data_IF_017445272817
#
_entry.id   IF_017445272817
#
_cell.length_a   1.000
_cell.length_b   1.000
_cell.length_c   1.000
_cell.angle_alpha   90.00
_cell.angle_beta   90.00
_cell.angle_gamma   90.00
#
_symmetry.space_group_name_H-M   'P 1'
#
loop_
_entity.id
_entity.type
_entity.pdbx_description
1 polymer ?
#
# COMPACT_ATOMS: atom_id res chain seq x y z
N UNK A 1 -17.49 65.28 49.68
CA UNK A 1 -16.30 65.36 48.65
C UNK A 1 -15.34 64.08 49.47
N UNK A 2 -15.52 62.76 49.57
CA UNK A 2 -15.14 62.36 48.20
C UNK A 2 -15.56 60.63 48.33
N UNK A 3 -16.03 60.30 47.21
CA UNK A 3 -16.55 58.98 47.02
C UNK A 3 -15.98 58.52 45.72
N UNK A 4 -15.22 57.67 45.75
CA UNK A 4 -15.09 56.41 44.79
C UNK A 4 -14.23 55.29 45.22
N UNK A 5 -14.24 54.16 44.78
CA UNK A 5 -15.51 53.17 44.07
C UNK A 5 -15.98 52.02 44.53
N UNK A 6 -16.86 51.48 44.88
CA UNK A 6 -16.90 50.15 44.11
C UNK A 6 -16.02 49.46 43.19
N UNK A 7 -15.97 48.48 43.14
CA UNK A 7 -15.09 47.57 41.93
C UNK A 7 -16.58 46.99 41.77
N UNK A 8 -17.22 47.39 40.42
CA UNK A 8 -18.05 46.65 39.29
C UNK A 8 -17.56 45.48 38.65
N UNK A 9 -17.86 44.51 38.21
CA UNK A 9 -17.95 43.01 37.78
C UNK A 9 -18.30 43.78 36.58
N UNK A 10 -17.40 43.06 35.27
CA UNK A 10 -17.66 43.88 33.97
C UNK A 10 -17.74 42.01 33.62
N UNK A 11 -19.33 41.63 33.44
CA UNK A 11 -20.20 40.89 32.78
C UNK A 11 -20.44 41.39 31.43
N UNK A 12 -20.04 41.68 30.42
CA UNK A 12 -20.52 41.21 28.86
C UNK A 12 -21.82 42.38 28.54
N UNK A 13 -21.64 42.90 27.27
CA UNK A 13 -22.63 43.06 26.14
C UNK A 13 -21.71 43.31 24.99
N UNK A 14 -22.50 42.45 23.88
CA UNK A 14 -22.24 42.29 22.57
C UNK A 14 -22.33 43.30 21.78
N UNK A 15 -21.46 43.95 20.79
CA UNK A 15 -21.69 44.25 19.60
C UNK A 15 -21.26 43.56 18.06
N UNK A 16 -22.25 43.24 17.75
CA UNK A 16 -22.18 41.89 16.64
C UNK A 16 -21.69 43.24 15.81
N UNK A 17 -20.44 42.57 15.15
CA UNK A 17 -20.16 42.89 13.68
C UNK A 17 -19.43 41.63 13.02
N UNK A 18 -20.98 40.76 13.02
CA UNK A 18 -21.02 39.55 12.21
C UNK A 18 -20.28 40.08 10.27
N UNK A 19 -18.91 39.71 10.05
CA UNK A 19 -18.18 39.71 9.08
C UNK A 19 -17.62 38.18 8.91
N UNK A 20 -19.12 37.32 8.80
CA UNK A 20 -18.72 36.26 8.17
C UNK A 20 -17.59 36.38 6.70
N UNK A 21 -16.97 35.92 7.08
CA UNK A 21 -15.86 36.08 5.43
C UNK A 21 -15.65 34.73 5.03
N UNK A 22 -17.20 34.23 4.86
CA UNK A 22 -17.52 32.32 3.99
C UNK A 22 -17.39 33.25 2.90
N UNK A 23 -15.87 33.46 2.48
CA UNK A 23 -15.87 33.39 0.81
C UNK A 23 -15.83 32.07 0.52
N UNK A 24 -16.93 31.84 -0.03
CA UNK A 24 -17.65 30.69 -0.70
C UNK A 24 -16.31 30.12 -1.85
N UNK A 25 -15.70 28.91 -1.14
CA UNK A 25 -15.35 27.93 -2.15
C UNK A 25 -16.36 27.43 -2.80
N UNK A 26 -16.71 28.40 -4.12
CA UNK A 26 -17.29 28.72 -5.26
C UNK A 26 -16.50 27.46 -5.88
N UNK A 27 -17.40 26.06 -6.14
CA UNK A 27 -16.12 24.86 -6.56
C UNK A 27 -16.57 25.35 -8.20
N UNK A 28 -15.60 26.20 -8.55
CA UNK A 28 -15.74 26.55 -9.94
C UNK A 28 -16.07 25.14 -11.27
N UNK A 29 -15.45 24.17 -10.73
CA UNK A 29 -16.18 22.97 -11.03
C UNK A 29 -17.71 23.05 -11.74
N UNK A 30 -18.59 23.77 -10.69
CA UNK A 30 -20.03 23.09 -11.01
C UNK A 30 -20.73 24.47 -11.33
N UNK A 31 -19.40 25.40 -12.51
CA UNK A 31 -20.16 26.21 -12.89
C UNK A 31 -19.23 25.94 -14.77
N UNK A 32 -18.57 25.47 -15.10
CA UNK A 32 -18.14 24.51 -16.18
C UNK A 32 -19.52 23.85 -16.82
N UNK A 33 -19.65 24.54 -18.09
CA UNK A 33 -20.28 23.42 -19.14
C UNK A 33 -19.59 22.38 -19.40
N UNK A 34 -20.58 21.32 -19.52
CA UNK A 34 -19.84 19.72 -19.97
C UNK A 34 -18.76 19.56 -21.00
N UNK A 35 -18.58 20.99 -21.78
CA UNK A 35 -17.50 21.04 -23.15
C UNK A 35 -16.68 21.53 -22.49
N UNK A 36 -16.68 22.57 -21.69
CA UNK A 36 -15.65 23.12 -20.96
C UNK A 36 -14.99 22.11 -19.76
N UNK A 37 -15.70 20.95 -19.42
CA UNK A 37 -15.30 20.28 -18.25
C UNK A 37 -14.54 19.00 -18.75
N UNK A 38 -15.30 18.53 -20.37
CA UNK A 38 -14.23 17.60 -21.08
C UNK A 38 -13.08 18.26 -21.68
N UNK A 39 -12.74 19.69 -21.95
CA UNK A 39 -11.63 20.25 -22.69
C UNK A 39 -10.50 20.34 -21.26
N UNK A 40 -10.88 20.52 -20.02
CA UNK A 40 -10.36 20.69 -18.71
C UNK A 40 -9.61 19.35 -18.38
N UNK A 41 -10.59 18.36 -18.42
CA UNK A 41 -10.63 16.99 -18.39
C UNK A 41 -9.31 16.07 -19.37
N UNK A 42 -9.10 16.68 -20.48
CA UNK A 42 -8.28 16.53 -21.38
C UNK A 42 -7.29 16.87 -21.52
N UNK A 43 -7.08 18.21 -20.87
CA UNK A 43 -5.71 19.15 -20.99
C UNK A 43 -5.02 18.82 -19.13
N UNK A 44 -5.77 18.17 -17.89
CA UNK A 44 -4.97 17.34 -17.01
C UNK A 44 -5.08 16.06 -17.11
N UNK A 45 -5.21 15.07 -18.02
CA UNK A 45 -4.86 14.07 -18.40
C UNK A 45 -3.63 13.71 -17.99
N UNK A 46 -2.74 14.57 -19.03
CA UNK A 46 -1.57 14.41 -18.98
C UNK A 46 -0.83 14.30 -17.55
N UNK A 47 -1.22 15.52 -16.54
CA UNK A 47 -0.70 16.28 -15.49
C UNK A 47 -1.39 14.58 -14.65
N UNK A 48 -2.47 14.53 -14.50
CA UNK A 48 -3.18 13.16 -13.67
C UNK A 48 -2.20 12.13 -13.83
N UNK A 49 -1.82 11.68 -14.88
CA UNK A 49 -1.26 10.96 -15.66
C UNK A 49 0.48 10.62 -15.28
N UNK A 50 1.11 11.52 -15.42
CA UNK A 50 2.23 11.67 -14.95
C UNK A 50 2.16 11.83 -13.35
N UNK A 51 1.53 12.32 -12.35
CA UNK A 51 1.25 12.10 -11.01
C UNK A 51 0.62 10.67 -10.80
N UNK A 52 -0.02 9.76 -11.69
CA UNK A 52 0.07 8.44 -10.82
C UNK A 52 0.88 7.66 -11.39
N UNK A 53 2.27 8.00 -12.57
CA UNK A 53 3.23 7.49 -12.99
C UNK A 53 4.20 7.41 -11.34
N UNK A 54 3.94 8.45 -11.16
CA UNK A 54 4.79 9.54 -9.86
C UNK A 54 4.74 9.05 -8.49
N UNK A 55 3.64 8.64 -8.70
CA UNK A 55 2.86 8.36 -7.20
C UNK A 55 2.89 6.58 -7.34
N UNK A 56 2.71 6.07 -8.99
CA UNK A 56 2.79 4.51 -8.71
C UNK A 56 4.37 4.41 -8.65
N UNK A 57 4.90 4.94 -8.83
CA UNK A 57 6.30 4.79 -8.64
C UNK A 57 7.51 4.81 -7.60
N UNK A 58 6.44 5.86 -6.46
CA UNK A 58 7.06 6.25 -5.34
C UNK A 58 6.25 4.88 -4.63
N UNK A 59 5.07 4.43 -4.40
CA UNK A 59 4.06 3.54 -3.89
C UNK A 59 5.26 2.46 -4.13
N UNK A 60 5.42 2.08 -5.33
CA UNK A 60 6.01 0.46 -5.69
C UNK A 60 7.28 0.24 -4.91
N UNK A 61 8.34 1.53 -5.31
CA UNK A 61 9.49 1.59 -4.40
C UNK A 61 9.38 1.84 -2.71
N UNK A 62 8.33 2.17 -2.06
CA UNK A 62 8.23 1.89 -0.66
C UNK A 62 7.80 1.00 -0.56
N UNK A 63 6.41 0.31 -1.27
CA UNK A 63 6.16 -1.02 -0.55
C UNK A 63 6.95 -2.33 -0.66
N UNK A 64 7.65 -2.08 -2.14
CA UNK A 64 8.99 -3.16 -2.42
C UNK A 64 10.26 -2.83 -1.38
N UNK A 65 10.32 -1.87 -0.61
CA UNK A 65 11.33 -1.70 0.30
C UNK A 65 10.98 -2.03 1.33
N UNK A 66 9.25 -1.68 1.89
CA UNK A 66 9.24 -2.76 3.10
C UNK A 66 8.77 -3.79 3.19
N UNK A 67 8.52 -4.32 2.04
CA UNK A 67 8.33 -5.99 1.87
C UNK A 67 9.82 -6.80 1.91
N UNK A 68 10.45 -5.71 0.99
CA UNK A 68 12.13 -6.62 0.94
C UNK A 68 12.82 -6.56 2.56
N UNK A 69 12.46 -5.47 3.80
CA UNK A 69 12.83 -5.59 5.10
C UNK A 69 12.34 -6.55 5.30
N UNK A 70 11.03 -7.15 5.62
CA UNK A 70 10.20 -8.06 5.99
C UNK A 70 10.98 -9.41 5.47
N UNK A 71 11.16 -9.47 4.37
CA UNK A 71 11.98 -10.59 3.57
C UNK A 71 13.20 -11.32 4.28
N UNK A 72 13.95 -9.61 4.16
CA UNK A 72 15.70 -9.75 5.30
C UNK A 72 15.69 -10.12 6.83
N UNK A 73 14.35 -9.77 7.03
CA UNK A 73 14.49 -10.32 8.90
C UNK A 73 14.35 -11.76 8.81
N UNK A 74 12.80 -12.62 7.97
CA UNK A 74 12.68 -14.02 8.04
C UNK A 74 13.80 -14.45 7.74
N UNK A 75 14.63 -14.26 6.53
CA UNK A 75 16.09 -14.90 5.89
C UNK A 75 16.94 -14.99 7.28
N UNK A 76 17.28 -14.10 7.68
CA UNK A 76 17.86 -13.67 8.97
C UNK A 76 17.56 -14.09 10.12
N UNK A 77 16.27 -14.71 10.61
CA UNK A 77 15.90 -15.43 11.94
C UNK A 77 15.68 -17.01 11.56
N UNK A 78 15.83 -17.21 9.93
CA UNK A 78 15.47 -18.51 9.91
C UNK A 78 17.15 -19.04 9.97
N UNK A 79 17.83 -18.02 9.17
CA UNK A 79 19.70 -18.71 9.09
C UNK A 79 20.57 -18.61 10.19
N UNK A 80 19.75 -17.80 11.31
CA UNK A 80 20.14 -17.84 12.70
C UNK A 80 19.72 -18.72 13.83
N UNK A 81 19.95 -19.97 13.49
CA UNK A 81 19.65 -20.94 14.42
C UNK A 81 19.63 -20.77 15.92
N UNK A 82 20.79 -20.94 16.17
CA UNK A 82 21.31 -20.69 17.57
C UNK A 82 20.93 -19.80 18.42
N UNK A 83 20.65 -18.50 17.89
CA UNK A 83 20.59 -17.05 18.57
C UNK A 83 19.28 -16.15 18.47
N UNK A 84 18.81 -16.22 16.99
CA UNK A 84 17.62 -15.22 16.82
C UNK A 84 16.48 -16.39 16.65
N UNK A 85 16.35 -17.30 15.77
CA UNK A 85 15.31 -18.22 16.10
C UNK A 85 14.70 -18.71 17.65
N UNK A 86 15.75 -19.13 18.62
CA UNK A 86 15.28 -19.45 19.28
C UNK A 86 14.74 -18.06 20.48
N UNK A 87 15.11 -16.76 20.28
CA UNK A 87 15.05 -15.92 20.85
C UNK A 87 14.06 -14.95 19.93
N UNK A 88 13.32 -15.58 18.87
CA UNK A 88 11.83 -15.34 18.26
C UNK A 88 10.90 -16.18 18.74
N UNK A 89 11.23 -17.31 19.03
CA UNK A 89 10.16 -18.49 19.67
C UNK A 89 10.03 -18.21 21.08
N UNK A 90 11.38 -17.82 21.68
CA UNK A 90 10.42 -17.21 23.22
C UNK A 90 9.86 -16.11 22.86
N UNK A 91 10.09 -14.91 22.18
CA UNK A 91 9.10 -13.77 22.08
C UNK A 91 7.59 -14.23 22.08
N UNK A 92 7.42 -15.36 21.40
CA UNK A 92 5.81 -15.85 20.25
C UNK A 92 5.40 -16.13 21.96
N UNK A 93 6.40 -16.97 22.25
CA UNK A 93 5.94 -17.63 23.51
C UNK A 93 5.61 -16.47 24.82
N UNK A 94 6.26 -16.02 25.03
CA UNK A 94 5.87 -14.09 25.81
C UNK A 94 4.80 -13.78 25.62
N UNK A 95 4.45 -12.99 24.15
CA UNK A 95 3.39 -13.02 23.67
C UNK A 95 1.63 -13.67 23.52
N UNK A 96 2.15 -14.94 23.92
CA UNK A 96 0.75 -16.03 24.15
C UNK A 96 0.48 -15.96 22.86
N UNK A 97 1.40 -16.11 21.51
CA UNK A 97 0.90 -16.43 19.96
C UNK A 97 1.86 -18.01 19.48
N UNK A 98 1.17 -18.99 18.79
CA UNK A 98 1.48 -19.97 18.25
C UNK A 98 2.71 -20.35 17.84
N UNK A 99 3.92 -20.30 18.16
CA UNK A 99 5.19 -20.73 17.94
C UNK A 99 5.15 -21.08 16.78
N UNK A 100 5.85 -20.16 16.05
CA UNK A 100 6.07 -20.72 14.49
C UNK A 100 7.31 -19.86 13.42
N UNK A 101 7.34 -20.30 12.87
CA UNK A 101 8.79 -19.54 11.98
C UNK A 101 8.39 -18.68 11.06
N UNK A 102 8.80 -17.10 10.88
CA UNK A 102 8.51 -16.81 10.14
C UNK A 102 8.94 -17.29 8.96
N UNK A 103 7.18 -16.98 7.85
CA UNK A 103 8.00 -17.76 6.59
C UNK A 103 8.82 -16.81 5.76
N UNK A 104 9.80 -17.88 4.64
CA UNK A 104 10.46 -16.93 3.46
C UNK A 104 9.43 -16.30 2.49
N UNK A 105 10.29 -15.27 1.92
CA UNK A 105 9.27 -15.28 0.38
C UNK A 105 10.25 -15.47 -0.28
N UNK A 106 9.82 -16.07 -1.24
CA UNK A 106 10.56 -17.08 -2.52
C UNK A 106 9.92 -16.79 -3.97
N UNK A 107 10.48 -15.71 -4.59
CA UNK A 107 10.34 -15.21 -5.81
C UNK A 107 9.56 -16.06 -6.89
N UNK A 108 10.04 -18.21 -6.71
CA UNK A 108 9.09 -18.47 -7.82
C UNK A 108 7.88 -18.89 -7.31
N UNK A 109 7.51 -18.55 -6.00
CA UNK A 109 6.22 -18.90 -5.62
C UNK A 109 5.07 -17.70 -4.83
N UNK A 110 4.23 -17.55 -6.38
CA UNK A 110 3.39 -16.73 -6.40
C UNK A 110 2.42 -16.04 -5.15
N UNK A 111 2.16 -16.46 -4.29
CA UNK A 111 1.66 -16.09 -2.98
C UNK A 111 2.87 -15.69 -1.99
N UNK A 112 3.88 -15.89 -2.15
CA UNK A 112 5.06 -15.84 -0.89
C UNK A 112 5.30 -14.69 0.05
N UNK A 113 5.14 -13.43 -1.31
CA UNK A 113 5.03 -11.90 -0.61
C UNK A 113 3.80 -11.83 0.24
N UNK A 114 2.78 -12.07 0.01
CA UNK A 114 1.46 -12.33 0.21
C UNK A 114 1.42 -13.10 1.99
N UNK A 115 1.86 -14.32 1.89
CA UNK A 115 1.89 -14.84 2.90
C UNK A 115 2.83 -14.58 4.06
N UNK A 116 4.12 -13.45 3.45
CA UNK A 116 5.05 -13.21 4.68
C UNK A 116 4.20 -11.83 4.98
N UNK A 117 3.15 -10.94 4.19
CA UNK A 117 2.93 -9.60 4.81
C UNK A 117 1.70 -9.82 5.57
N UNK A 118 0.79 -11.02 5.54
CA UNK A 118 -0.13 -11.57 6.61
C UNK A 118 0.00 -11.98 7.42
N UNK A 119 1.58 -12.85 7.31
CA UNK A 119 2.30 -13.32 8.58
C UNK A 119 2.83 -12.02 9.74
N UNK A 120 3.37 -11.25 8.66
CA UNK A 120 3.86 -9.89 9.54
C UNK A 120 3.13 -8.93 10.57
N UNK A 121 1.95 -8.82 10.16
CA UNK A 121 0.76 -8.23 10.44
C UNK A 121 0.22 -9.15 11.38
N UNK A 122 -0.14 -10.30 11.38
CA UNK A 122 -0.67 -11.22 12.64
C UNK A 122 0.48 -10.88 13.99
N UNK A 123 1.81 -10.84 13.27
CA UNK A 123 2.99 -10.54 14.64
C UNK A 123 4.01 -9.57 14.62
N UNK A 124 2.86 -8.65 14.74
CA UNK A 124 3.21 -6.71 14.34
C UNK A 124 4.35 -6.98 15.80
N UNK A 125 3.55 -7.56 16.91
CA UNK A 125 4.02 -7.55 18.10
C UNK A 125 5.59 -8.06 18.38
N UNK A 126 5.21 -9.23 17.99
CA UNK A 126 6.78 -10.07 17.91
C UNK A 126 7.75 -9.38 17.33
N UNK A 127 7.33 -9.29 15.97
CA UNK A 127 8.83 -8.33 15.19
C UNK A 127 8.83 -7.15 15.73
N UNK A 128 8.23 -6.19 16.30
CA UNK A 128 8.55 -4.67 16.91
C UNK A 128 9.36 -5.47 18.36
N UNK A 129 9.02 -6.29 18.93
CA UNK A 129 9.85 -6.54 20.47
C UNK A 129 11.26 -7.37 19.56
N UNK A 130 10.94 -8.28 18.56
CA UNK A 130 12.49 -8.55 18.30
C UNK A 130 13.53 -7.87 17.60
N UNK A 131 13.11 -6.84 17.12
CA UNK A 131 13.88 -5.86 16.08
C UNK A 131 14.03 -4.22 16.97
N UNK A 132 13.33 -4.28 18.56
CA UNK A 132 14.04 -3.30 19.04
C UNK A 132 15.28 -4.15 20.17
N UNK A 133 15.33 -4.98 20.42
CA UNK A 133 16.30 -5.79 20.86
C UNK A 133 17.90 -4.95 20.36
N UNK A 134 18.31 -4.01 21.02
CA UNK A 134 20.06 -3.80 20.75
C UNK A 134 20.57 -4.80 20.19
N UNK A 135 21.19 -6.09 21.21
CA UNK A 135 21.61 -7.17 20.92
C UNK A 135 21.94 -7.55 20.24
N UNK A 136 20.56 -7.62 19.54
CA UNK A 136 20.55 -8.98 18.30
C UNK A 136 21.34 -8.42 17.28
N UNK A 137 20.89 -7.24 16.74
CA UNK A 137 21.44 -6.11 15.38
C UNK A 137 20.54 -6.22 14.83
N UNK A 138 19.06 -6.38 14.91
CA UNK A 138 18.16 -6.14 13.91
C UNK A 138 17.21 -5.30 13.91
N UNK A 139 17.83 -4.01 14.51
CA UNK A 139 16.96 -2.81 15.02
C UNK A 139 16.72 -1.76 13.14
N UNK A 140 18.24 -2.15 12.37
CA UNK A 140 18.09 -2.04 10.64
C UNK A 140 16.69 -2.35 10.25
N UNK A 141 16.20 -3.36 10.64
CA UNK A 141 14.60 -4.13 10.08
C UNK A 141 13.33 -3.57 10.91
N UNK A 142 13.72 -2.64 11.84
CA UNK A 142 12.46 -2.14 12.51
C UNK A 142 11.74 -1.31 11.94
N UNK A 143 10.10 -1.15 11.83
CA UNK A 143 8.97 -0.71 11.01
C UNK A 143 8.97 0.22 11.73
N UNK A 144 8.59 2.06 11.72
CA UNK A 144 7.70 2.67 12.26
C UNK A 144 6.41 2.19 12.21
N UNK A 145 5.42 3.08 12.87
CA UNK A 145 3.95 3.18 12.98
C UNK A 145 3.59 3.62 11.68
N UNK A 146 4.07 4.49 11.17
CA UNK A 146 3.50 4.96 9.55
C UNK A 146 3.93 3.90 8.68
N UNK A 147 4.78 3.23 8.60
CA UNK A 147 5.52 2.06 7.77
C UNK A 147 4.40 0.82 7.98
N UNK A 148 4.05 0.59 9.30
CA UNK A 148 3.60 -0.46 9.35
C UNK A 148 1.43 -0.32 8.85
N UNK A 149 1.38 0.97 9.05
CA UNK A 149 -0.09 1.33 8.66
C UNK A 149 0.22 1.70 6.70
N UNK A 150 1.06 1.81 6.26
CA UNK A 150 1.03 1.68 4.30
C UNK A 150 1.17 0.19 4.81
N UNK A 151 1.99 -0.47 5.23
CA UNK A 151 1.68 -1.71 5.08
C UNK A 151 0.16 -2.25 4.74
N UNK A 152 0.12 -2.43 6.02
CA UNK A 152 -1.85 -2.45 6.33
C UNK A 152 -2.89 -2.11 5.02
N UNK A 153 -2.83 -0.71 4.93
CA UNK A 153 -3.26 -0.15 4.12
C UNK A 153 -3.18 -0.77 2.52
N UNK A 154 -1.59 -1.19 2.07
CA UNK A 154 -1.02 -1.64 0.76
C UNK A 154 -1.91 -2.88 0.94
N UNK A 155 -1.75 -3.74 1.96
CA UNK A 155 -1.89 -5.48 2.13
C UNK A 155 -3.17 -5.40 1.76
N UNK A 156 -4.31 -3.84 2.52
CA UNK A 156 -5.95 -4.53 2.66
C UNK A 156 -6.19 -4.01 0.39
N UNK A 157 -5.59 -2.98 -0.19
CA UNK A 157 -6.14 -2.95 -0.96
C UNK A 157 -5.43 -3.87 -2.13
N UNK A 158 -3.93 -4.75 -1.87
CA UNK A 158 -4.13 -5.82 -2.39
C UNK A 158 -5.19 -6.44 -2.39
N UNK A 159 -5.37 -7.45 -1.16
CA UNK A 159 -6.40 -8.52 -0.31
C UNK A 159 -7.42 -7.73 -1.13
N UNK A 160 -8.40 -6.48 -1.61
CA UNK A 160 -9.20 -5.97 -2.47
C UNK A 160 -9.61 -6.30 -3.80
N UNK A 161 -8.08 -6.49 -4.42
CA UNK A 161 -7.66 -6.89 -6.07
C UNK A 161 -7.19 -8.25 -5.92
N UNK A 162 -7.22 -9.26 -4.83
CA UNK A 162 -6.90 -10.72 -4.69
C UNK A 162 -8.12 -11.53 -4.32
N UNK A 163 -9.57 -11.49 -4.83
CA UNK A 163 -10.77 -11.74 -5.46
C UNK A 163 -10.60 -12.16 -6.59
N UNK A 164 -9.60 -12.82 -7.23
CA UNK A 164 -9.48 -14.21 -8.54
C UNK A 164 -8.97 -15.34 -7.49
N UNK A 165 -9.78 -16.13 -6.87
CA UNK A 165 -9.83 -17.20 -6.79
C UNK A 165 -8.79 -18.04 -7.62
N UNK A 166 -8.14 -19.31 -7.15
CA UNK A 166 -7.73 -20.26 -7.99
C UNK A 166 -8.31 -20.67 -9.48
N UNK A 167 -9.77 -20.91 -8.83
CA UNK A 167 -10.70 -21.17 -10.09
C UNK A 167 -11.44 -20.35 -11.40
N UNK A 168 -10.75 -19.40 -11.00
CA UNK A 168 -10.73 -17.88 -11.84
C UNK A 168 -9.85 -17.83 -12.35
N UNK A 169 -8.57 -17.82 -12.05
CA UNK A 169 -7.18 -17.60 -12.75
C UNK A 169 -7.33 -18.63 -13.69
N UNK A 170 -7.17 -19.96 -13.84
CA UNK A 170 -7.52 -21.18 -14.48
C UNK A 170 -8.25 -21.17 -15.57
N UNK A 171 -9.64 -20.26 -15.98
CA UNK A 171 -10.44 -20.17 -16.92
C UNK A 171 -9.59 -18.51 -17.46
N UNK A 172 -9.23 -17.81 -16.61
CA UNK A 172 -8.63 -16.15 -17.32
C UNK A 172 -7.36 -16.70 -17.75
N UNK A 173 -6.58 -17.54 -17.69
CA UNK A 173 -5.52 -17.89 -17.93
C UNK A 173 -5.42 -18.67 -19.26
N UNK A 174 -6.59 -19.81 -19.33
CA UNK A 174 -7.02 -20.55 -20.52
C UNK A 174 -7.52 -19.31 -22.12
N UNK A 175 -8.35 -18.64 -21.43
CA UNK A 175 -8.76 -17.40 -21.93
C UNK A 175 -8.31 -16.44 -23.00
N UNK A 176 -6.80 -16.34 -22.17
CA UNK A 176 -5.76 -15.30 -22.73
C UNK A 176 -5.20 -16.41 -23.71
N UNK A 177 -4.54 -17.24 -23.34
CA UNK A 177 -3.85 -18.06 -24.20
C UNK A 177 -4.86 -18.46 -25.55
N UNK A 178 -6.21 -18.52 -25.18
CA UNK A 178 -7.11 -18.82 -26.34
C UNK A 178 -6.86 -17.61 -27.20
N UNK A 179 -7.34 -16.73 -26.67
CA UNK A 179 -7.33 -15.19 -27.69
C UNK A 179 -5.82 -15.12 -28.26
N UNK A 180 -4.88 -14.68 -27.58
CA UNK A 180 -3.45 -14.59 -28.17
C UNK A 180 -2.94 -15.85 -29.05
N UNK A 181 -3.25 -17.21 -29.22
CA UNK A 181 -3.35 -18.18 -30.04
C UNK A 181 -4.31 -17.90 -31.31
N UNK A 182 -5.84 -17.78 -30.90
CA UNK A 182 -6.64 -17.24 -32.53
C UNK A 182 -5.82 -15.56 -32.86
N UNK A 183 -5.31 -14.97 -32.22
CA UNK A 183 -4.94 -13.59 -32.67
C UNK A 183 -3.63 -13.66 -33.65
N UNK A 184 -2.82 -14.65 -33.21
CA UNK A 184 -1.54 -14.99 -33.38
C UNK A 184 -1.90 -15.57 -34.99
N UNK A 185 -2.71 -16.30 -35.37
CA UNK A 185 -2.74 -16.82 -36.57
C UNK A 185 -4.03 -15.87 -37.29
N UNK A 186 -3.92 -15.26 -36.79
CA UNK A 186 -5.34 -13.99 -37.54
C UNK A 186 -3.86 -13.13 -38.70
N UNK A 187 -4.39 -13.53 -40.10
CA UNK A 187 -3.61 -12.62 -40.96
C UNK A 187 -4.53 -11.33 -41.21
N UNK A 188 -4.76 -10.52 -40.34
CA UNK A 188 -5.32 -9.21 -39.79
C UNK A 188 -4.43 -8.44 -38.78
N UNK A 189 -3.51 -8.99 -38.39
CA UNK A 189 -2.21 -8.57 -37.71
C UNK A 189 -0.83 -8.48 -38.45
N UNK A 190 -0.12 -6.99 -38.09
CA UNK A 190 1.35 -7.36 -38.67
C UNK A 190 1.81 -8.49 -37.94
N UNK A 191 2.84 -9.06 -38.93
CA UNK A 191 3.98 -9.78 -38.60
C UNK A 191 4.20 -9.17 -37.14
N UNK A 192 5.10 -8.41 -36.96
CA UNK A 192 5.48 -7.80 -35.45
C UNK A 192 4.43 -7.98 -34.48
N UNK A 193 3.17 -7.88 -34.53
CA UNK A 193 2.45 -8.22 -33.24
C UNK A 193 1.84 -9.49 -33.01
N UNK A 194 2.01 -10.38 -34.46
CA UNK A 194 2.29 -11.87 -34.02
C UNK A 194 3.21 -12.38 -33.72
N UNK A 195 4.07 -11.89 -33.69
CA UNK A 195 5.59 -12.31 -33.13
C UNK A 195 5.45 -11.87 -31.45
N UNK A 196 5.15 -10.83 -31.60
CA UNK A 196 4.82 -10.65 -30.18
C UNK A 196 3.99 -11.33 -29.21
N UNK A 197 2.69 -11.35 -29.95
CA UNK A 197 1.50 -12.15 -29.69
C UNK A 197 2.51 -14.03 -29.11
N UNK A 198 3.27 -14.50 -30.15
CA UNK A 198 4.15 -15.80 -30.09
C UNK A 198 5.19 -15.73 -28.87
N UNK A 199 5.56 -14.63 -28.55
CA UNK A 199 6.56 -14.31 -27.47
C UNK A 199 5.72 -14.63 -26.32
N UNK A 200 4.39 -13.35 -26.15
CA UNK A 200 3.94 -13.45 -24.85
C UNK A 200 3.06 -14.70 -24.62
N UNK A 201 2.87 -15.51 -25.49
CA UNK A 201 2.62 -16.73 -25.55
C UNK A 201 3.40 -17.98 -24.65
N UNK A 202 4.75 -17.64 -24.79
CA UNK A 202 5.83 -18.64 -24.16
C UNK A 202 6.01 -18.04 -23.04
N UNK A 203 6.23 -16.74 -22.77
CA UNK A 203 5.78 -16.60 -21.42
C UNK A 203 4.74 -16.78 -20.24
N UNK A 204 3.50 -17.00 -20.93
CA UNK A 204 2.23 -17.50 -20.16
C UNK A 204 2.72 -19.08 -19.46
N UNK A 205 3.15 -19.52 -20.60
CA UNK A 205 3.40 -21.22 -20.57
C UNK A 205 4.75 -21.24 -19.27
#
# INVERSE_FOLDING_TARGET
MEEVPDLDVTNDEQSATGIDNDEGWVDEIELLTPEELEELEEAILPVKLALAKVSIRFWAYSYANYCFQLCKLAIKLVHSTTILLPVWKSTLKELRQAVTIMPRDVPTRWNSSFNLLEYALNHRKAIDTVTQRRELGLRKFELGDHEWELILKDATLFFSRSTPNLAMVIPAMDHIDKVFTTASLNDRYTLAIRAALEAAKKTLN
#
